data_IF_617841806638
#
_entry.id   IF_617841806638
#
_cell.length_a   1.000
_cell.length_b   1.000
_cell.length_c   1.000
_cell.angle_alpha   90.00
_cell.angle_beta   90.00
_cell.angle_gamma   90.00
#
_symmetry.space_group_name_H-M   'P 1'
#
loop_
_entity.id
_entity.type
_entity.pdbx_description
1 polymer ?
#
# COMPACT_ATOMS: atom_id res chain seq x y z
N UNK A 1 10.19 -5.08 -11.40
CA UNK A 1 11.50 -4.92 -10.28
C UNK A 1 12.46 -4.48 -10.34
N UNK A 2 13.40 -3.89 -12.21
CA UNK A 2 14.30 -3.54 -12.32
C UNK A 2 14.30 -1.53 -12.06
N UNK A 3 13.04 -1.40 -11.61
CA UNK A 3 13.03 0.03 -11.75
C UNK A 3 13.08 -0.11 -9.75
N UNK A 4 13.22 -0.53 -9.10
CA UNK A 4 13.11 -0.58 -7.43
C UNK A 4 14.74 -0.18 -7.18
N UNK A 5 14.97 0.82 -6.19
CA UNK A 5 15.81 1.12 -6.06
C UNK A 5 15.78 1.62 -4.30
N UNK A 6 17.05 1.87 -3.85
CA UNK A 6 17.50 1.88 -2.13
C UNK A 6 16.52 3.19 -1.89
N UNK A 7 16.18 3.41 -0.62
CA UNK A 7 15.35 4.51 -0.38
C UNK A 7 14.05 4.85 -0.78
N UNK A 8 13.53 4.04 -2.03
CA UNK A 8 12.36 4.15 -2.07
C UNK A 8 11.29 4.17 -1.60
N UNK A 9 10.16 4.72 -1.86
CA UNK A 9 8.44 4.59 -0.90
C UNK A 9 7.83 3.75 -1.98
N UNK A 10 7.50 2.59 -1.48
CA UNK A 10 6.81 1.33 -1.95
C UNK A 10 5.57 1.45 -1.21
N UNK A 11 4.32 1.29 -2.19
CA UNK A 11 2.88 0.51 -1.68
C UNK A 11 2.96 -0.70 -1.99
N UNK A 12 2.30 -1.38 -1.13
CA UNK A 12 2.38 -2.74 -1.34
C UNK A 12 0.03 -3.13 -1.06
N UNK A 13 -0.27 -3.20 -1.61
CA UNK A 13 -2.03 -3.82 -2.09
C UNK A 13 -1.89 -4.88 -0.73
N UNK A 14 -2.88 -5.13 -0.28
CA UNK A 14 -2.85 -6.60 0.68
C UNK A 14 -3.08 -6.47 2.23
N UNK A 15 -4.01 -7.43 2.71
CA UNK A 15 -4.77 -7.57 4.26
C UNK A 15 -3.88 -8.72 4.72
N UNK A 16 -3.09 -8.50 5.40
CA UNK A 16 -2.15 -9.81 6.25
C UNK A 16 -1.86 -10.81 4.97
N UNK A 17 -1.31 -9.76 3.83
CA UNK A 17 -0.63 -11.07 2.92
C UNK A 17 -1.84 -11.48 1.92
N UNK A 18 -3.27 -11.34 2.14
CA UNK A 18 -4.09 -11.49 1.26
C UNK A 18 -3.61 -10.58 0.39
N UNK A 19 -3.97 -10.95 -0.88
CA UNK A 19 -4.10 -9.97 -2.19
C UNK A 19 -2.85 -8.99 -2.23
N UNK A 20 -1.71 -9.75 -1.48
CA UNK A 20 -0.62 -9.12 -2.09
C UNK A 20 0.00 -9.34 -3.27
N UNK A 21 1.16 -8.61 -3.91
CA UNK A 21 1.90 -9.43 -5.22
C UNK A 21 2.70 -10.29 -4.60
N UNK A 22 2.75 -11.46 -4.66
CA UNK A 22 3.74 -11.87 -3.37
C UNK A 22 5.27 -12.16 -4.50
N UNK A 23 5.10 -12.58 -5.87
CA UNK A 23 6.32 -12.92 -6.99
C UNK A 23 6.97 -11.81 -6.61
N UNK A 24 6.30 -10.70 -6.89
CA UNK A 24 6.94 -9.47 -7.51
C UNK A 24 8.04 -9.27 -5.62
N UNK A 25 7.35 -9.33 -4.79
CA UNK A 25 7.34 -9.08 -3.46
C UNK A 25 9.02 -9.90 -3.54
N UNK A 26 8.85 -11.21 -3.63
CA UNK A 26 10.50 -11.73 -3.69
C UNK A 26 10.96 -11.98 -4.46
N UNK A 27 10.75 -11.36 -5.55
CA UNK A 27 12.05 -10.60 -6.60
C UNK A 27 12.90 -9.33 -6.01
N UNK A 28 12.12 -8.88 -5.10
CA UNK A 28 12.37 -7.53 -4.38
C UNK A 28 13.52 -7.87 -3.25
N UNK A 29 13.00 -8.77 -2.44
CA UNK A 29 14.17 -9.86 -1.67
C UNK A 29 14.84 -10.31 -2.24
N UNK A 30 14.85 -10.55 -3.05
CA UNK A 30 16.00 -11.68 -3.96
C UNK A 30 16.80 -10.27 -4.32
N UNK A 31 16.61 -9.31 -4.96
CA UNK A 31 17.30 -7.74 -5.36
C UNK A 31 17.90 -7.25 -4.07
N UNK A 32 17.80 -7.01 -3.22
CA UNK A 32 18.31 -6.92 -2.19
C UNK A 32 18.67 -5.60 -1.71
N UNK A 33 17.88 -4.81 -2.14
CA UNK A 33 17.40 -2.84 -1.69
C UNK A 33 17.24 -2.91 -0.88
N UNK A 34 17.54 -1.68 -0.33
CA UNK A 34 18.05 -1.17 1.41
C UNK A 34 17.13 0.05 1.19
N UNK A 35 16.71 0.38 2.73
CA UNK A 35 16.27 1.99 3.02
C UNK A 35 15.45 1.90 2.42
N UNK A 36 14.00 0.91 2.27
CA UNK A 36 12.84 1.17 1.91
C UNK A 36 11.52 1.65 2.74
N UNK A 37 10.59 2.42 2.36
CA UNK A 37 9.92 3.18 3.30
C UNK A 37 8.98 2.21 2.53
N UNK A 38 8.01 1.80 3.36
CA UNK A 38 6.42 0.79 2.79
C UNK A 38 5.45 1.57 3.14
N UNK A 39 4.47 1.64 2.52
CA UNK A 39 2.78 1.95 3.00
C UNK A 39 2.59 0.61 2.27
N UNK A 40 0.93 0.39 3.57
CA UNK A 40 0.40 -1.19 3.43
C UNK A 40 -0.29 -1.05 4.58
N UNK A 41 -1.63 -2.15 4.29
CA UNK A 41 -1.89 -1.47 5.60
C UNK A 41 -1.41 -2.34 7.46
N UNK A 42 -0.77 -3.20 6.81
CA UNK A 42 0.12 -4.19 8.00
C UNK A 42 1.38 -4.13 7.65
N UNK A 43 2.51 -4.94 8.71
CA UNK A 43 3.55 -5.68 7.88
C UNK A 43 3.35 -7.12 7.60
N UNK A 44 2.23 -7.51 7.17
CA UNK A 44 1.39 -9.20 6.90
C UNK A 44 2.24 -9.72 8.18
N UNK A 45 2.63 -11.49 8.36
CA UNK A 45 3.32 -12.08 9.01
C UNK A 45 4.67 -12.28 8.67
N UNK A 46 5.47 -12.80 9.68
CA UNK A 46 6.57 -13.56 9.62
C UNK A 46 6.78 -14.35 8.69
N UNK A 47 7.67 -13.40 7.39
CA UNK A 47 7.82 -14.12 6.15
C UNK A 47 7.07 -14.08 5.57
N UNK A 48 6.44 -13.69 5.39
CA UNK A 48 4.67 -13.51 4.47
C UNK A 48 4.39 -12.12 3.56
N UNK A 49 4.82 -12.56 1.90
CA UNK A 49 4.44 -11.26 1.22
C UNK A 49 5.40 -10.15 2.09
N UNK A 50 5.08 -9.04 2.08
CA UNK A 50 6.12 -7.78 2.70
C UNK A 50 6.51 -7.68 3.65
N UNK A 51 6.11 -9.14 4.62
CA UNK A 51 7.21 -9.02 5.56
C UNK A 51 8.07 -9.83 5.49
N UNK A 52 8.66 -10.67 4.38
CA UNK A 52 9.48 -10.92 3.89
C UNK A 52 10.88 -9.54 3.86
N UNK A 53 10.63 -8.56 3.85
CA UNK A 53 11.67 -7.51 3.04
C UNK A 53 11.90 -6.99 5.04
N UNK A 54 10.67 -6.97 5.77
CA UNK A 54 10.84 -7.11 6.88
C UNK A 54 12.20 -7.62 8.09
N UNK A 55 11.82 -8.67 7.58
CA UNK A 55 12.61 -9.79 7.81
C UNK A 55 14.34 -9.84 7.19
N UNK A 56 14.19 -9.97 6.14
CA UNK A 56 15.54 -9.57 5.42
C UNK A 56 16.24 -8.16 5.87
N UNK A 57 15.34 -7.02 6.84
CA UNK A 57 15.94 -5.48 6.92
C UNK A 57 16.22 -4.52 5.67
N UNK A 58 15.39 -5.06 4.87
CA UNK A 58 15.19 -4.10 3.94
C UNK A 58 14.19 -2.50 4.26
N UNK A 59 13.68 -2.95 5.33
CA UNK A 59 12.53 -1.66 5.05
C UNK A 59 13.25 -0.65 6.42
N UNK A 60 13.31 0.27 6.02
CA UNK A 60 13.49 1.59 7.09
C UNK A 60 12.97 2.21 7.66
N UNK A 61 11.31 2.51 7.46
CA UNK A 61 10.24 3.11 7.88
C UNK A 61 8.78 2.20 6.64
N UNK A 62 8.15 2.08 7.84
CA UNK A 62 6.55 1.27 7.65
C UNK A 62 5.65 1.83 8.36
N UNK A 63 4.72 2.61 7.10
CA UNK A 63 3.44 3.48 7.33
C UNK A 63 2.12 2.38 7.18
N UNK A 64 1.51 2.22 8.33
CA UNK A 64 1.17 1.13 8.46
C UNK A 64 0.01 1.29 9.43
N UNK A 65 -0.70 -0.02 9.56
CA UNK A 65 -2.38 0.68 10.60
C UNK A 65 -1.93 -0.69 11.81
N UNK A 66 -1.30 -1.18 11.31
CA UNK A 66 -1.51 -2.56 11.96
C UNK A 66 -0.18 -3.49 12.29
N UNK A 67 0.47 -3.79 13.25
CA UNK A 67 2.24 -4.83 12.92
C UNK A 67 2.02 -6.03 14.33
N UNK A 68 0.86 -6.14 14.91
CA UNK A 68 0.72 -6.98 15.84
C UNK A 68 0.71 -8.51 15.43
N UNK A 69 0.90 -9.05 14.30
CA UNK A 69 0.98 -9.89 13.65
C UNK A 69 2.43 -10.36 13.15
N UNK A 70 3.44 -9.67 13.04
CA UNK A 70 4.80 -9.60 12.92
C UNK A 70 5.94 -9.53 13.63
N UNK A 71 6.19 -10.21 14.41
CA UNK A 71 7.05 -10.14 15.77
C UNK A 71 8.30 -9.39 15.14
N UNK A 72 8.87 -10.19 14.26
CA UNK A 72 10.33 -9.37 13.57
C UNK A 72 9.95 -7.65 13.50
N UNK A 73 8.83 -6.97 12.65
CA UNK A 73 8.43 -5.55 13.13
C UNK A 73 8.59 -4.90 13.79
N UNK A 74 8.10 -5.92 14.86
CA UNK A 74 8.12 -5.43 16.82
C UNK A 74 9.95 -5.39 17.42
N UNK A 75 10.31 -6.65 16.84
CA UNK A 75 11.76 -6.71 17.65
C UNK A 75 12.60 -5.64 16.48
N UNK A 76 12.89 -5.46 15.67
CA UNK A 76 13.62 -4.25 14.71
C UNK A 76 12.62 -2.64 15.31
N UNK A 77 11.44 -2.35 15.71
CA UNK A 77 11.00 -1.15 16.39
C UNK A 77 11.65 -0.95 17.62
N UNK A 78 11.92 -2.24 18.35
CA UNK A 78 12.31 -1.60 19.90
C UNK A 78 13.51 -1.85 19.77
N UNK A 79 14.25 -2.19 18.82
CA UNK A 79 15.93 -2.16 18.62
C UNK A 79 16.53 -0.38 17.74
N UNK A 80 15.45 0.18 17.54
CA UNK A 80 15.29 1.11 16.93
C UNK A 80 15.65 1.00 15.50
N UNK A 81 15.90 0.03 14.68
CA UNK A 81 16.12 -0.19 13.34
C UNK A 81 15.08 0.04 12.22
N UNK A 82 13.98 -0.04 12.47
CA UNK A 82 12.61 0.15 12.09
C UNK A 82 12.06 1.27 12.44
N UNK A 83 11.36 2.64 11.64
CA UNK A 83 11.08 3.32 12.15
C UNK A 83 9.50 3.18 11.84
N UNK A 84 8.55 2.95 12.43
CA UNK A 84 6.88 2.63 12.50
C UNK A 84 5.95 4.21 12.65
N UNK A 85 5.74 4.19 11.29
CA UNK A 85 4.20 5.55 11.66
C UNK A 85 3.20 4.67 11.97
N UNK A 86 2.46 4.64 12.91
CA UNK A 86 1.20 4.07 12.91
C UNK A 86 0.12 5.09 12.41
N UNK A 87 -0.77 4.99 11.67
CA UNK A 87 -2.32 5.66 10.93
C UNK A 87 -3.20 4.59 11.23
N UNK A 88 -4.56 5.53 11.71
CA UNK A 88 -5.74 4.36 11.73
C UNK A 88 -6.01 4.27 10.20
N UNK A 89 -6.57 2.80 10.34
CA UNK A 89 -6.84 2.22 8.92
C UNK A 89 -7.83 3.16 8.35
N UNK A 90 -8.78 3.68 8.66
CA UNK A 90 -9.99 4.47 7.89
C UNK A 90 -8.89 5.68 7.43
N UNK A 91 -8.04 6.66 8.17
CA UNK A 91 -7.24 7.27 7.61
C UNK A 91 -5.86 7.31 6.94
N UNK A 92 -5.76 5.82 7.04
CA UNK A 92 -4.70 5.04 5.82
C UNK A 92 -5.09 5.53 4.26
N UNK A 93 -6.13 4.61 4.93
CA UNK A 93 -6.97 4.39 3.13
C UNK A 93 -7.37 5.72 2.64
N UNK A 94 -8.32 6.71 3.66
CA UNK A 94 -8.51 8.04 2.69
C UNK A 94 -7.14 9.37 2.42
N UNK A 95 -6.15 8.72 3.52
CA UNK A 95 -4.59 9.82 2.74
C UNK A 95 -4.22 9.46 1.50
N UNK A 96 -4.50 7.76 1.27
CA UNK A 96 -3.73 7.04 0.35
C UNK A 96 -4.91 7.90 -0.90
N UNK A 97 -5.90 7.91 -1.06
CA UNK A 97 -6.97 8.45 -1.80
C UNK A 97 -7.02 9.51 -2.74
N UNK A 98 -6.96 10.45 -0.89
CA UNK A 98 -6.72 12.19 -1.31
C UNK A 98 -5.77 11.98 -1.97
N UNK A 99 -4.44 11.60 -2.33
CA UNK A 99 -3.21 11.47 -3.21
C UNK A 99 -3.82 11.35 -4.51
N UNK A 100 -4.53 10.13 -5.12
CA UNK A 100 -5.15 9.90 -6.35
C UNK A 100 -6.00 10.59 -7.19
N UNK A 101 -6.25 11.11 -5.65
CA UNK A 101 -7.86 12.46 -6.25
C UNK A 101 -7.35 14.13 -6.38
N UNK A 102 -5.96 14.25 -6.35
CA UNK A 102 -5.74 15.30 -6.45
C UNK A 102 -5.70 16.00 -5.25
N UNK A 103 -6.41 15.72 -3.57
CA UNK A 103 -6.89 16.52 -2.50
C UNK A 103 -5.58 17.00 -1.86
N UNK A 104 -5.21 18.05 -1.08
CA UNK A 104 -4.50 18.39 -0.26
C UNK A 104 -4.39 17.68 1.00
N UNK A 105 -5.57 16.87 0.95
CA UNK A 105 -5.46 16.45 2.83
C UNK A 105 -7.09 15.96 2.46
N UNK A 106 -7.03 15.33 3.89
CA UNK A 106 -8.33 15.21 4.41
C UNK A 106 -8.64 15.53 6.06
N UNK A 107 -9.74 15.72 6.25
CA UNK A 107 -9.83 15.86 7.86
C UNK A 107 -10.57 14.75 8.39
N UNK A 108 -10.39 14.52 9.68
CA UNK A 108 -10.56 13.44 10.20
C UNK A 108 -10.64 13.28 12.29
N UNK A 109 -12.37 13.22 12.39
CA UNK A 109 -12.05 13.62 14.49
C UNK A 109 -11.01 12.00 14.32
N UNK A 110 -10.83 11.14 14.03
CA UNK A 110 -10.32 9.81 14.40
C UNK A 110 -8.43 10.47 14.71
N UNK A 111 -8.43 10.15 15.97
CA UNK A 111 -6.92 10.67 17.05
C UNK A 111 -6.85 11.62 17.63
N UNK A 112 -8.04 12.48 17.43
CA UNK A 112 -8.26 13.32 18.41
C UNK A 112 -7.64 12.92 19.81
N UNK A 113 -7.20 14.28 20.53
CA UNK A 113 -6.75 14.17 21.60
C UNK A 113 -5.58 12.66 22.33
N UNK A 114 -5.21 11.76 21.30
CA UNK A 114 -4.39 10.89 21.62
C UNK A 114 -2.44 11.43 21.01
N UNK A 115 -2.13 10.38 20.79
CA UNK A 115 -0.87 10.68 20.25
C UNK A 115 -0.88 10.79 18.54
N UNK A 116 -1.53 10.20 17.82
CA UNK A 116 -1.92 10.71 16.52
C UNK A 116 -1.97 11.91 15.94
N UNK A 117 -2.80 12.93 17.09
CA UNK A 117 -2.77 14.61 16.92
C UNK A 117 -1.56 14.79 16.80
N UNK A 118 -0.61 14.60 17.47
CA UNK A 118 0.69 15.21 18.02
C UNK A 118 1.52 15.77 16.63
N UNK A 119 2.01 16.55 16.42
CA UNK A 119 2.31 17.48 15.33
C UNK A 119 1.45 18.09 13.95
N UNK A 120 0.04 17.57 14.34
CA UNK A 120 -0.65 17.61 12.95
C UNK A 120 -1.47 18.95 13.49
N UNK A 121 -1.97 19.46 11.85
CA UNK A 121 -2.75 20.42 12.42
C UNK A 121 -4.32 20.61 12.59
N UNK A 122 -4.68 20.80 13.63
CA UNK A 122 -6.14 21.25 13.87
C UNK A 122 -6.98 22.13 12.69
N UNK A 123 -8.24 21.53 12.51
CA UNK A 123 -8.99 22.18 11.92
C UNK A 123 -10.67 22.49 12.81
N UNK A 124 -10.94 23.76 12.74
CA UNK A 124 -12.01 23.76 13.22
C UNK A 124 -13.65 23.91 11.84
N UNK A 125 -14.25 22.78 11.77
CA UNK A 125 -15.37 23.55 10.93
C UNK A 125 -16.65 23.45 11.85
N UNK A 126 -17.56 23.82 11.40
CA UNK A 126 -18.81 24.36 12.55
C UNK A 126 -18.57 23.71 13.86
N UNK A 127 -18.39 24.25 14.49
CA UNK A 127 -17.59 23.99 15.99
C UNK A 127 -16.85 23.04 16.11
N UNK A 128 -16.47 21.66 15.46
CA UNK A 128 -16.29 20.60 15.64
C UNK A 128 -14.66 20.60 14.85
N UNK A 129 -13.46 20.09 16.30
CA UNK A 129 -12.37 20.07 15.41
C UNK A 129 -12.42 18.53 14.92
N UNK A 130 -10.79 18.84 13.65
CA UNK A 130 -10.71 17.74 13.30
C UNK A 130 -9.18 17.63 12.95
N UNK A 131 -8.36 16.52 12.70
CA UNK A 131 -7.06 16.40 12.19
C UNK A 131 -6.76 16.69 10.66
N UNK A 132 -6.07 17.47 10.25
CA UNK A 132 -5.53 17.99 8.95
C UNK A 132 -4.81 16.36 8.79
N UNK A 133 -4.68 15.21 7.55
CA UNK A 133 -4.24 14.17 7.83
C UNK A 133 -3.49 14.74 5.95
N UNK A 134 -2.35 14.89 5.94
CA UNK A 134 -1.85 15.01 4.67
C UNK A 134 -1.55 13.78 3.60
N UNK A 135 -1.88 13.53 2.13
CA UNK A 135 -1.94 12.44 1.22
C UNK A 135 -0.67 11.81 1.68
N UNK A 136 -1.09 10.69 0.87
CA UNK A 136 0.25 9.63 1.28
C UNK A 136 0.67 9.31 -0.67
N UNK A 137 1.70 9.35 -0.79
CA UNK A 137 1.91 8.76 -2.30
C UNK A 137 3.45 7.96 -1.95
N UNK A 138 3.28 7.10 -3.28
CA UNK A 138 4.46 5.96 -3.22
C UNK A 138 5.18 6.29 -4.67
N UNK A 139 6.66 6.00 -5.05
CA UNK A 139 7.44 5.74 -5.72
C UNK A 139 6.45 5.01 -7.08
N UNK A 140 6.24 3.44 -6.09
CA UNK A 140 5.70 2.52 -7.01
C UNK A 140 4.93 2.29 -5.99
N UNK A 141 3.75 1.65 -6.84
CA UNK A 141 3.13 0.56 -6.34
C UNK A 141 3.26 -0.76 -6.66
N UNK A 142 2.61 -1.91 -5.61
CA UNK A 142 2.54 -2.98 -6.14
C UNK A 142 1.44 -3.59 -5.94
N UNK A 143 0.81 -4.01 -6.76
CA UNK A 143 -0.59 -4.51 -6.65
C UNK A 143 -0.98 -5.82 -7.24
N UNK A 144 -1.72 -6.63 -6.75
CA UNK A 144 -2.43 -7.97 -6.81
C UNK A 144 -3.71 -7.60 -7.37
N UNK A 145 -3.77 -8.42 -8.71
CA UNK A 145 -5.40 -8.44 -8.86
C UNK A 145 -5.98 -10.17 -9.50
N UNK A 146 -6.96 -10.48 -9.49
CA UNK A 146 -7.51 -11.69 -9.98
C UNK A 146 -7.63 -11.75 -11.13
N UNK A 147 -8.28 -10.99 -11.86
CA UNK A 147 -8.05 -11.13 -13.02
C UNK A 147 -7.54 -9.92 -14.03
N UNK A 148 -6.42 -9.27 -14.55
CA UNK A 148 -6.27 -8.47 -15.40
C UNK A 148 -6.41 -8.56 -16.50
N UNK A 149 -6.84 -7.67 -17.72
CA UNK A 149 -7.17 -7.41 -19.12
C UNK A 149 -5.50 -7.38 -19.22
N UNK A 150 -5.21 -7.32 -20.95
CA UNK A 150 -3.88 -6.44 -21.84
C UNK A 150 -3.89 -5.13 -21.60
N UNK A 151 -5.12 -4.19 -21.05
CA UNK A 151 -5.16 -3.08 -21.03
C UNK A 151 -4.88 -2.44 -19.99
N UNK A 152 -4.86 -3.38 -18.51
CA UNK A 152 -4.45 -3.34 -16.95
C UNK A 152 -5.95 -3.28 -16.52
N UNK A 153 -6.91 -3.19 -16.85
CA UNK A 153 -8.19 -3.02 -16.10
C UNK A 153 -8.47 -4.63 -15.22
N UNK A 154 -9.07 -4.18 -13.72
CA UNK A 154 -8.26 -5.53 -12.98
C UNK A 154 -10.10 -5.24 -12.21
N UNK A 155 -9.79 -6.46 -12.16
CA UNK A 155 -10.85 -7.57 -10.90
C UNK A 155 -10.40 -8.26 -9.97
N UNK A 156 -11.04 -7.71 -8.99
CA UNK A 156 -10.90 -8.65 -7.27
C UNK A 156 -11.67 -9.40 -6.97
N UNK A 157 -11.49 -10.79 -6.47
CA UNK A 157 -12.24 -11.80 -5.99
C UNK A 157 -12.52 -11.39 -4.55
N UNK A 158 -13.26 -11.22 -3.82
CA UNK A 158 -13.49 -11.55 -2.17
C UNK A 158 -12.50 -10.27 -1.56
N UNK A 159 -11.67 -10.88 -0.65
CA UNK A 159 -10.77 -9.80 0.32
C UNK A 159 -9.64 -8.99 -0.72
N UNK A 160 -9.61 -9.79 -1.83
CA UNK A 160 -8.56 -9.49 -2.33
C UNK A 160 -8.26 -8.24 -3.09
N UNK A 161 -9.42 -7.22 -3.00
CA UNK A 161 -9.80 -6.06 -3.31
C UNK A 161 -8.89 -5.08 -2.14
N UNK A 162 -9.15 -5.30 -0.81
CA UNK A 162 -9.00 -4.20 -0.11
C UNK A 162 -8.04 -3.06 -0.23
N UNK A 163 -7.37 -2.75 0.28
CA UNK A 163 -6.26 -1.16 -0.29
C UNK A 163 -5.23 -1.44 -2.20
N UNK A 164 -5.25 -2.62 -2.73
CA UNK A 164 -5.07 -2.49 -4.09
C UNK A 164 -5.75 -1.78 -4.86
N UNK A 165 -7.12 -1.22 -5.04
CA UNK A 165 -7.91 -0.01 -6.02
C UNK A 165 -7.42 1.13 -5.45
N UNK A 166 -7.22 1.50 -4.03
CA UNK A 166 -6.79 2.68 -3.94
C UNK A 166 -5.24 3.17 -4.21
N UNK A 167 -4.23 2.15 -4.23
CA UNK A 167 -3.22 2.36 -4.26
C UNK A 167 -2.82 2.44 -5.81
N UNK A 168 -3.53 2.05 -6.51
CA UNK A 168 -3.14 2.21 -7.82
C UNK A 168 -3.73 3.61 -8.39
N UNK A 169 -4.16 4.52 -7.71
CA UNK A 169 -4.35 5.45 -8.37
C UNK A 169 -2.65 6.87 -7.14
N UNK A 170 -2.23 6.09 -6.04
CA UNK A 170 -1.33 6.73 -5.61
C UNK A 170 0.47 6.38 -5.79
N UNK A 171 0.62 6.02 -6.99
CA UNK A 171 2.02 5.86 -7.13
C UNK A 171 2.40 6.35 -8.75
N UNK A 172 3.55 6.87 -8.95
CA UNK A 172 4.29 7.45 -9.98
C UNK A 172 4.41 6.27 -10.51
N UNK A 173 4.31 5.25 -10.67
CA UNK A 173 4.85 3.61 -11.13
C UNK A 173 4.19 2.55 -10.34
N UNK A 174 2.83 2.11 -11.61
CA UNK A 174 2.08 0.98 -11.08
C UNK A 174 2.07 -0.62 -11.60
N UNK A 175 2.41 -1.47 -10.86
CA UNK A 175 2.51 -3.08 -11.38
C UNK A 175 2.17 -4.15 -11.15
N UNK A 176 0.86 -4.15 -12.14
CA UNK A 176 -0.19 -5.38 -11.21
C UNK A 176 -0.20 -6.52 -11.48
N UNK A 177 0.53 -7.47 -10.68
CA UNK A 177 0.73 -8.83 -10.34
C UNK A 177 -0.71 -9.58 -10.73
N UNK A 178 -0.86 -10.23 -11.82
CA UNK A 178 -2.51 -11.05 -12.41
C UNK A 178 -1.77 -12.67 -11.91
N UNK A 179 -3.09 -12.94 -11.25
CA UNK A 179 -3.61 -14.08 -11.00
C UNK A 179 -3.86 -15.03 -12.66
N UNK A 180 -4.81 -14.15 -13.11
CA UNK A 180 -5.24 -14.48 -14.27
C UNK A 180 -5.15 -13.38 -15.34
N UNK A 181 -4.32 -13.07 -16.73
CA UNK A 181 -4.25 -12.38 -17.81
C UNK A 181 -4.77 -13.04 -18.65
N UNK A 182 -6.10 -11.73 -19.15
CA UNK A 182 -6.96 -11.84 -20.04
C UNK A 182 -7.21 -10.83 -21.86
N UNK A 183 -7.45 -10.88 -22.44
CA UNK A 183 -7.47 -9.87 -23.96
C UNK A 183 -8.09 -9.12 -23.55
N UNK A 184 -7.77 -7.45 -23.96
CA UNK A 184 -8.97 -6.62 -24.17
C UNK A 184 -10.32 -6.63 -24.39
N UNK A 185 -11.31 -6.58 -23.71
CA UNK A 185 -12.78 -6.36 -23.94
C UNK A 185 -12.92 -8.05 -23.87
N UNK A 186 -12.42 -8.93 -23.22
CA UNK A 186 -12.89 -9.77 -22.45
C UNK A 186 -13.10 -9.75 -21.07
N UNK A 187 -13.27 -8.57 -20.09
CA UNK A 187 -13.68 -8.45 -18.71
C UNK A 187 -14.63 -7.07 -19.49
N UNK A 188 -16.28 -7.44 -19.08
CA UNK A 188 -17.30 -6.88 -19.38
C UNK A 188 -16.78 -5.21 -18.10
N UNK A 189 -17.39 -3.99 -19.12
CA UNK A 189 -16.77 -2.79 -18.20
C UNK A 189 -17.46 -3.01 -16.86
N UNK A 190 -18.55 -3.13 -16.39
CA UNK A 190 -19.53 -2.95 -15.16
C UNK A 190 -18.43 -4.16 -14.08
N UNK A 191 -17.80 -4.89 -14.57
CA UNK A 191 -17.14 -5.62 -13.96
C UNK A 191 -15.35 -5.29 -13.50
N UNK A 192 -14.89 -4.07 -13.74
CA UNK A 192 -13.95 -3.49 -13.85
C UNK A 192 -13.99 -2.97 -12.71
N UNK A 193 -13.04 -3.36 -11.38
CA UNK A 193 -12.92 -2.87 -10.07
C UNK A 193 -11.70 -1.57 -10.24
N UNK A 194 -10.88 -1.66 -10.93
CA UNK A 194 -10.19 -0.12 -11.20
C UNK A 194 -9.24 -0.64 -12.46
N UNK A 195 -9.38 1.12 -12.72
CA UNK A 195 -9.39 0.94 -14.16
C UNK A 195 -7.71 0.89 -14.70
N UNK A 196 -7.23 0.30 -15.91
CA UNK A 196 -5.91 -0.01 -16.62
C UNK A 196 -5.43 1.16 -16.98
N UNK A 197 -5.96 2.77 -16.76
CA UNK A 197 -5.46 3.04 -17.02
C UNK A 197 -4.28 4.08 -16.09
N UNK A 198 -4.49 3.63 -14.71
CA UNK A 198 -3.43 3.68 -13.75
C UNK A 198 -1.95 2.70 -13.97
N UNK A 199 -2.48 1.62 -14.62
CA UNK A 199 -1.12 0.50 -14.79
C UNK A 199 -0.31 0.59 -15.70
N UNK A 200 1.04 0.86 -15.16
CA UNK A 200 2.09 0.48 -16.10
C UNK A 200 2.95 -0.11 -16.81
N UNK A 201 2.40 -1.24 -16.07
CA UNK A 201 3.15 -2.76 -16.35
C UNK A 201 2.39 -3.90 -15.21
N UNK A 202 1.77 -4.86 -16.25
CA UNK A 202 1.36 -6.29 -16.10
C UNK A 202 2.65 -7.07 -15.40
N UNK A 203 2.90 -8.03 -14.53
CA UNK A 203 2.97 -9.59 -14.21
C UNK A 203 2.28 -10.36 -13.92
N UNK A 204 2.44 -11.66 -14.71
CA UNK A 204 1.70 -12.35 -14.85
C UNK A 204 2.31 -13.47 -14.23
N UNK A 205 1.31 -14.34 -12.73
CA UNK A 205 1.89 -15.37 -12.15
C UNK A 205 2.18 -16.26 -12.48
N UNK A 206 3.43 -17.16 -12.21
CA UNK A 206 4.01 -18.42 -12.75
C UNK A 206 3.47 -19.18 -11.85
#
# INVERSE_FOLDING_TARGET
VAKVQDGMTIMFGGFLGVGSAVQIIDAIVEKGVKDLTIIANDTAYDNVAHGKLVANHQVKKAIVSHTGTNKETAAQKNAGTLEVEYVPQGTLAERIRAYGAGLGGVLTPTGLGTVIQEGKQIVNVDGKDYILEKPLKADIAFLRANIVDEDGNMVFLGTTQNFNPLMAMAADYVVVEAEKLVKSGEIAPEQIHASGIFVDGIYLEK
#
